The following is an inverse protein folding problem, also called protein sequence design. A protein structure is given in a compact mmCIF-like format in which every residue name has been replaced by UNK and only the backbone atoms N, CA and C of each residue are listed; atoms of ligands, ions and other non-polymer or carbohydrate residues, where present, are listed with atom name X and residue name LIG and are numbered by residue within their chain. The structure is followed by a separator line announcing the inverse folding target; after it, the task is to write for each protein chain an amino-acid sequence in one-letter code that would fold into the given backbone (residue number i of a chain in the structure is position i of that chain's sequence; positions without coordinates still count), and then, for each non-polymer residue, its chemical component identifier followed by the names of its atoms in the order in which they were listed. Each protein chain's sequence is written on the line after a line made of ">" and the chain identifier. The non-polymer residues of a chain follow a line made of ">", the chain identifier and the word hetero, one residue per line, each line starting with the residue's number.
data_IF_961558240826
#
_entry.id   IF_961558240826
#
_cell.length_a   1.000
_cell.length_b   1.000
_cell.length_c   1.000
_cell.angle_alpha   90.00
_cell.angle_beta   90.00
_cell.angle_gamma   90.00
#
_symmetry.space_group_name_H-M   'P 1'
#
loop_
_entity.id
_entity.type
_entity.pdbx_description
1 polymer ?
#
# COMPACT_ATOMS: atom_id res chain seq x y z
N UNK A 1 10.00 -3.52 13.97
CA UNK A 1 9.38 -3.71 12.80
C UNK A 1 10.29 -2.82 11.39
N UNK A 2 10.79 -3.19 10.57
CA UNK A 2 11.48 -2.24 9.66
C UNK A 2 10.78 -1.43 8.58
N UNK A 3 11.12 -0.68 7.82
CA UNK A 3 10.06 -0.65 6.78
C UNK A 3 9.79 -1.70 5.44
N UNK A 4 10.20 -2.35 5.19
CA UNK A 4 10.32 -3.40 4.71
C UNK A 4 9.18 -4.47 4.90
N UNK A 5 9.48 -5.01 6.60
CA UNK A 5 8.49 -5.90 6.71
C UNK A 5 6.93 -5.54 6.84
N UNK A 6 6.92 -4.09 7.27
CA UNK A 6 5.82 -3.16 7.00
C UNK A 6 4.96 -3.24 5.57
N UNK A 7 6.08 -3.35 4.63
CA UNK A 7 5.47 -3.46 3.20
C UNK A 7 4.63 -4.62 2.68
N UNK A 8 5.66 -5.66 2.99
CA UNK A 8 5.16 -7.20 2.97
C UNK A 8 3.96 -7.48 3.32
N UNK A 9 3.83 -6.71 5.26
CA UNK A 9 2.45 -6.88 5.98
C UNK A 9 1.46 -6.16 4.74
N UNK A 10 2.06 -4.86 4.41
CA UNK A 10 0.50 -4.30 3.61
C UNK A 10 0.11 -5.08 2.68
N UNK A 11 1.34 -5.54 1.58
CA UNK A 11 1.00 -5.94 0.20
C UNK A 11 0.11 -7.37 0.84
N UNK A 12 0.48 -7.94 1.95
CA UNK A 12 -0.89 -9.47 2.11
C UNK A 12 -2.28 -8.72 2.62
N UNK A 13 -2.41 -7.78 3.03
CA UNK A 13 -4.00 -7.26 3.41
C UNK A 13 -4.33 -7.18 2.20
N UNK A 14 -3.78 -6.03 1.35
CA UNK A 14 -3.94 -6.12 -0.18
C UNK A 14 -4.52 -6.80 -1.05
N UNK A 15 -3.55 -7.90 -1.12
CA UNK A 15 -4.17 -9.28 -1.53
C UNK A 15 -5.29 -9.79 -0.98
N UNK A 16 -5.25 -9.28 -0.21
CA UNK A 16 -6.90 -10.14 0.42
C UNK A 16 -6.58 -11.65 1.29
N UNK A 17 -5.19 -11.76 1.31
CA UNK A 17 -4.54 -12.93 1.92
C UNK A 17 -4.62 -12.61 3.40
N UNK A 18 -4.77 -11.63 4.10
CA UNK A 18 -4.54 -11.53 5.86
C UNK A 18 -6.22 -10.22 6.05
N UNK A 19 -6.99 -10.64 7.02
CA UNK A 19 -7.51 -9.23 7.23
C UNK A 19 -6.64 -8.25 7.74
N UNK A 20 -6.78 -7.01 8.05
CA UNK A 20 -6.01 -5.96 9.17
C UNK A 20 -5.86 -6.18 9.82
N UNK A 21 -7.26 -6.96 10.92
CA UNK A 21 -7.13 -7.25 11.89
C UNK A 21 -6.08 -8.54 12.34
N UNK A 22 -6.35 -9.79 11.14
CA UNK A 22 -5.33 -10.98 11.56
C UNK A 22 -4.17 -10.23 11.35
N UNK A 23 -3.49 -9.31 10.19
CA UNK A 23 -2.54 -8.60 10.45
C UNK A 23 -1.62 -7.68 11.83
N UNK A 24 -2.72 -7.23 12.09
CA UNK A 24 -2.54 -6.15 13.26
C UNK A 24 -2.54 -7.33 14.56
N UNK A 25 -2.92 -8.59 14.37
CA UNK A 25 -2.76 -9.40 15.81
C UNK A 25 -1.32 -9.86 15.64
N UNK A 26 -1.18 -10.14 14.37
CA UNK A 26 0.41 -11.01 14.63
C UNK A 26 1.79 -10.02 14.77
N UNK A 27 1.41 -8.84 14.45
CA UNK A 27 2.56 -7.69 14.78
C UNK A 27 2.60 -6.86 15.98
N UNK A 28 1.31 -7.48 16.72
CA UNK A 28 1.04 -6.47 17.79
C UNK A 28 0.61 -5.43 17.53
N UNK A 29 -0.24 -4.63 16.94
CA UNK A 29 -0.29 -3.31 16.27
C UNK A 29 -1.49 -2.80 16.66
N UNK A 30 -1.95 -1.99 16.67
CA UNK A 30 -3.28 -1.31 17.24
C UNK A 30 -3.81 -1.47 15.50
N UNK A 31 -5.09 -1.77 15.26
CA UNK A 31 -4.95 -2.27 13.71
C UNK A 31 -5.94 -0.39 13.31
N UNK A 32 -6.40 0.26 13.93
CA UNK A 32 -6.64 1.88 13.39
C UNK A 32 -5.02 2.22 13.08
N UNK A 33 -4.02 2.17 13.48
CA UNK A 33 -2.34 2.84 13.58
C UNK A 33 -2.16 1.86 12.07
N UNK A 34 -2.47 0.62 11.86
CA UNK A 34 -2.26 0.06 10.50
C UNK A 34 -2.96 0.59 9.73
N UNK A 35 -3.91 0.75 10.07
CA UNK A 35 -5.14 1.20 8.60
C UNK A 35 -4.42 2.69 8.18
N UNK A 36 -4.31 3.29 9.21
CA UNK A 36 -3.76 5.02 8.63
C UNK A 36 -2.10 4.57 8.05
N UNK A 37 -1.26 3.52 8.06
CA UNK A 37 -0.29 3.65 7.61
C UNK A 37 -0.48 2.86 5.88
N UNK A 38 -1.79 2.52 6.07
CA UNK A 38 -2.32 1.42 4.40
C UNK A 38 -2.68 2.46 3.78
N UNK A 39 -3.60 3.35 4.31
CA UNK A 39 -4.15 4.62 3.42
C UNK A 39 -3.18 5.48 3.25
N UNK A 40 -1.95 6.15 3.85
CA UNK A 40 -1.11 6.89 3.34
C UNK A 40 -0.06 6.39 2.32
N UNK A 41 0.10 4.80 2.26
CA UNK A 41 0.71 4.06 1.47
C UNK A 41 -0.42 4.16 0.34
N UNK A 42 -1.73 3.57 0.21
CA UNK A 42 -2.24 3.92 -1.15
C UNK A 42 -2.65 5.06 -1.48
N UNK A 43 -2.23 5.91 -1.04
CA UNK A 43 -2.75 7.52 -0.99
C UNK A 43 -1.55 7.98 -1.55
N UNK A 44 -0.17 7.47 -1.16
CA UNK A 44 0.89 7.92 -1.89
C UNK A 44 1.28 7.11 -3.41
N UNK A 45 0.75 5.72 -3.50
CA UNK A 45 0.52 4.93 -4.78
C UNK A 45 -0.32 5.63 -5.72
N UNK A 46 -1.91 6.24 -5.31
CA UNK A 46 -2.52 6.72 -6.18
C UNK A 46 -2.18 7.97 -6.68
N UNK A 47 -1.47 8.80 -6.18
CA UNK A 47 -0.68 10.15 -6.38
C UNK A 47 0.43 9.73 -7.11
N UNK A 48 1.19 9.18 -6.97
CA UNK A 48 2.17 8.15 -7.75
C UNK A 48 1.54 7.95 -9.28
N UNK A 49 0.30 6.68 -9.35
CA UNK A 49 -0.14 6.44 -10.08
C UNK A 49 -0.91 7.95 -11.35
N UNK A 50 -1.35 8.88 -10.49
CA UNK A 50 -1.85 9.89 -11.18
C UNK A 50 -1.05 10.27 -11.58
N UNK A 51 0.23 10.94 -11.46
CA UNK A 51 1.62 11.24 -12.18
C UNK A 51 2.44 10.83 -13.49
N UNK A 52 1.64 9.27 -13.25
CA UNK A 52 2.65 8.28 -14.37
C UNK A 52 1.39 8.17 -15.24
N UNK A 53 0.25 8.71 -15.22
CA UNK A 53 -0.39 8.82 -16.58
C UNK A 53 -0.19 9.79 -17.84
N UNK A 54 0.73 9.32 -18.79
CA UNK A 54 0.67 9.68 -20.20
C UNK A 54 1.71 10.40 -20.04
N UNK A 55 2.78 10.18 -20.23
CA UNK A 55 3.59 10.24 -21.79
C UNK A 55 3.57 9.32 -22.63
N UNK A 56 2.62 9.67 -23.41
CA UNK A 56 1.95 8.74 -24.66
C UNK A 56 2.96 9.85 -25.12
N UNK A 57 4.34 9.56 -25.76
CA UNK A 57 4.83 10.20 -27.22
C UNK A 57 4.01 9.63 -28.41
N UNK A 58 3.49 10.62 -29.31
CA UNK A 58 2.80 10.63 -30.13
C UNK A 58 4.42 10.06 -31.13
N UNK A 59 3.87 8.93 -31.11
CA UNK A 59 4.80 8.17 -32.20
C UNK A 59 4.06 8.95 -33.86
N UNK A 60 4.75 9.85 -34.26
CA UNK A 60 5.10 10.28 -35.63
C UNK A 60 5.61 8.93 -36.64
N UNK A 61 4.39 8.85 -37.08
CA UNK A 61 4.82 7.85 -38.56
C UNK A 61 6.21 8.37 -39.35
#
# INVERSE_FOLDING_TARGET
>A
MTPQEIGELIELIIGDILTLEEAAAIECIDPRELSRVIDEVMTFKSRHSRNNSVVCLPSKI
#
